data_IF_651120650128
#
_entry.id   IF_651120650128
#
_cell.length_a   1.000
_cell.length_b   1.000
_cell.length_c   1.000
_cell.angle_alpha   90.00
_cell.angle_beta   90.00
_cell.angle_gamma   90.00
#
_symmetry.space_group_name_H-M   'P 1'
#
loop_
_entity.id
_entity.type
_entity.pdbx_description
1 polymer ?
#
# COMPACT_ATOMS: atom_id res chain seq x y z
N UNK A 1 -2.35 7.55 27.59
CA UNK A 1 -1.58 6.81 26.78
C UNK A 1 -2.72 6.75 25.89
N UNK A 2 -2.56 7.53 24.31
CA UNK A 2 -3.35 6.84 23.54
C UNK A 2 -2.69 6.02 22.67
N UNK A 3 -3.44 5.10 22.15
CA UNK A 3 -3.21 3.67 21.75
C UNK A 3 -1.89 3.14 21.07
N UNK A 4 -1.33 2.63 21.92
CA UNK A 4 -0.56 1.40 21.53
C UNK A 4 -0.39 0.69 20.43
N UNK A 5 -0.48 1.01 19.21
CA UNK A 5 -0.65 0.30 17.82
C UNK A 5 0.54 -0.65 18.28
N UNK A 6 0.08 -1.95 18.63
CA UNK A 6 1.69 -2.90 18.61
C UNK A 6 2.82 -2.81 17.60
N UNK A 7 3.75 -2.34 17.42
CA UNK A 7 4.40 -2.57 16.08
C UNK A 7 5.57 -3.88 16.55
N UNK A 8 5.30 -4.20 15.64
CA UNK A 8 5.37 -5.72 15.40
C UNK A 8 6.79 -5.84 14.57
N UNK A 9 8.04 -5.79 15.55
CA UNK A 9 9.47 -5.65 14.97
C UNK A 9 9.10 -6.98 14.35
N UNK A 10 10.05 -6.92 12.54
CA UNK A 10 10.43 -7.99 11.47
C UNK A 10 11.29 -7.68 11.18
N UNK A 11 12.15 -8.98 10.86
CA UNK A 11 13.35 -8.87 10.31
C UNK A 11 13.72 -9.35 8.89
N UNK A 12 12.95 -7.93 7.83
CA UNK A 12 12.72 -7.78 6.69
C UNK A 12 13.70 -6.60 6.35
N UNK A 13 14.44 -6.62 4.98
CA UNK A 13 14.88 -5.42 4.18
C UNK A 13 14.28 -4.32 4.23
N UNK A 14 13.04 -4.38 4.18
CA UNK A 14 12.40 -2.79 4.10
C UNK A 14 11.80 -2.31 5.61
N UNK A 15 11.77 -3.49 6.94
CA UNK A 15 12.08 -3.02 8.20
C UNK A 15 13.35 -2.52 8.35
N UNK A 16 14.41 -3.20 8.19
CA UNK A 16 15.67 -2.38 7.99
C UNK A 16 15.77 -0.57 7.43
N UNK A 17 15.27 -0.51 6.93
CA UNK A 17 15.31 0.68 6.41
C UNK A 17 14.95 1.87 7.70
N UNK A 18 15.36 3.29 7.61
CA UNK A 18 15.40 4.46 8.66
C UNK A 18 13.52 4.42 8.27
N UNK A 19 12.37 4.53 9.55
CA UNK A 19 11.32 5.18 9.19
C UNK A 19 10.97 6.16 8.74
N UNK A 20 12.16 6.93 8.83
CA UNK A 20 11.24 8.32 8.24
C UNK A 20 11.60 8.15 6.53
N UNK A 21 12.57 7.14 5.65
CA UNK A 21 12.54 7.28 4.55
C UNK A 21 11.40 5.88 4.04
N UNK A 22 10.72 5.32 4.42
CA UNK A 22 9.84 4.69 4.81
C UNK A 22 8.00 5.10 4.43
N UNK A 23 7.89 6.57 5.48
CA UNK A 23 6.76 7.36 5.30
C UNK A 23 7.30 8.14 3.75
N UNK A 24 8.27 8.54 4.05
CA UNK A 24 8.78 9.48 2.80
C UNK A 24 8.56 8.80 1.61
N UNK A 25 9.20 7.87 1.34
CA UNK A 25 9.28 6.53 0.05
C UNK A 25 7.13 6.01 -0.50
N UNK A 26 6.59 6.07 0.69
CA UNK A 26 5.01 6.06 0.56
C UNK A 26 4.54 6.94 0.23
N UNK A 27 4.73 8.04 0.55
CA UNK A 27 4.03 9.45 0.14
C UNK A 27 4.35 9.75 -1.34
N UNK A 28 5.26 9.87 -1.29
CA UNK A 28 6.26 10.28 -2.95
C UNK A 28 5.66 9.19 -3.52
N UNK A 29 5.55 8.07 -3.60
CA UNK A 29 5.01 7.07 -4.61
C UNK A 29 3.88 7.33 -4.69
N UNK A 30 2.96 7.49 -4.00
CA UNK A 30 0.94 7.74 -3.68
C UNK A 30 1.08 8.88 -4.28
N UNK A 31 1.91 9.88 -4.28
CA UNK A 31 1.65 11.71 -5.32
C UNK A 31 2.21 10.88 -6.68
N UNK A 32 2.98 10.12 -6.78
CA UNK A 32 3.65 10.05 -8.04
C UNK A 32 2.54 9.17 -9.01
N UNK A 33 1.72 8.58 -8.61
CA UNK A 33 0.66 7.36 -9.03
C UNK A 33 -0.37 8.10 -9.12
N UNK A 34 -0.56 9.48 -8.23
CA UNK A 34 -1.89 9.74 -8.61
C UNK A 34 -1.42 11.37 -9.64
N UNK A 35 -0.89 11.79 -9.95
CA UNK A 35 -0.58 12.55 -10.85
C UNK A 35 0.00 11.68 -12.35
N UNK A 36 0.36 10.69 -12.09
CA UNK A 36 0.72 9.62 -13.70
C UNK A 36 -0.89 9.28 -14.51
N UNK A 37 -1.37 9.83 -15.49
CA UNK A 37 -2.57 9.40 -16.38
C UNK A 37 -2.10 7.75 -17.33
N UNK A 38 -0.24 7.71 -17.06
CA UNK A 38 0.06 7.09 -18.34
C UNK A 38 -0.17 5.31 -17.72
N UNK A 39 -1.07 4.80 -18.85
CA UNK A 39 -0.80 3.03 -18.22
C UNK A 39 -0.22 2.47 -18.11
N UNK A 40 1.04 2.52 -19.08
CA UNK A 40 2.23 2.04 -18.97
C UNK A 40 3.25 2.15 -17.44
N UNK A 41 3.29 3.28 -17.11
CA UNK A 41 4.14 3.60 -15.77
C UNK A 41 3.42 3.47 -14.46
N UNK A 42 1.84 3.41 -14.94
CA UNK A 42 0.82 2.94 -13.98
C UNK A 42 1.25 1.27 -13.22
N UNK A 43 1.17 0.81 -14.55
CA UNK A 43 1.63 -0.74 -14.31
C UNK A 43 2.69 -1.31 -13.83
N UNK A 44 4.19 -0.72 -14.14
CA UNK A 44 5.35 -0.47 -13.63
C UNK A 44 5.26 -0.29 -12.39
N UNK A 45 4.64 1.01 -11.96
CA UNK A 45 4.02 1.35 -10.44
C UNK A 45 3.50 0.16 -9.65
N UNK A 46 2.76 -0.29 -9.92
CA UNK A 46 1.84 -1.78 -9.91
C UNK A 46 2.97 -3.12 -9.75
N UNK A 47 3.66 -3.18 -10.43
CA UNK A 47 5.15 -4.18 -10.36
C UNK A 47 5.59 -4.11 -9.26
N UNK A 48 6.11 -3.12 -9.24
CA UNK A 48 7.19 -2.07 -8.19
C UNK A 48 6.38 -2.31 -6.73
N UNK A 49 5.11 -2.17 -6.64
CA UNK A 49 4.24 -1.77 -5.29
C UNK A 49 4.51 -3.44 -4.83
N UNK A 50 4.19 -4.20 -6.04
CA UNK A 50 3.67 -5.97 -5.58
C UNK A 50 5.49 -6.40 -5.60
N UNK A 51 6.19 -6.09 -5.73
CA UNK A 51 7.81 -6.64 -5.47
C UNK A 51 8.17 -6.06 -3.79
N UNK A 52 7.55 -4.55 -3.71
CA UNK A 52 8.25 -4.10 -1.97
C UNK A 52 7.18 -4.47 -1.31
N UNK A 53 5.77 -5.12 -1.53
CA UNK A 53 5.01 -6.05 -0.52
C UNK A 53 5.41 -7.32 -0.41
N UNK A 54 6.10 -7.65 -1.36
CA UNK A 54 6.97 -9.24 -0.88
C UNK A 54 8.19 -9.24 -0.46
N UNK A 55 8.67 -8.36 -0.30
CA UNK A 55 9.62 -8.05 0.68
C UNK A 55 9.20 -7.89 1.69
N UNK A 56 8.37 -7.19 2.05
CA UNK A 56 8.12 -7.03 3.73
C UNK A 56 7.58 -8.02 4.25
N UNK A 57 7.78 -9.50 3.72
CA UNK A 57 6.78 -10.93 3.69
C UNK A 57 6.14 -11.16 4.85
N UNK A 58 4.85 -10.27 4.68
CA UNK A 58 3.69 -9.81 5.60
C UNK A 58 2.94 -11.43 5.71
N UNK A 59 2.63 -11.63 6.52
CA UNK A 59 1.54 -12.76 6.40
C UNK A 59 0.06 -12.29 6.62
N UNK A 60 -0.53 -13.21 5.22
CA UNK A 60 -1.68 -13.08 4.75
C UNK A 60 -3.27 -12.82 5.69
N UNK A 61 -2.91 -13.34 6.95
CA UNK A 61 -3.57 -13.32 8.62
C UNK A 61 -3.98 -12.02 8.22
N UNK A 62 -2.81 -11.20 8.61
CA UNK A 62 -2.91 -9.95 9.16
C UNK A 62 -2.95 -8.76 8.04
N UNK A 63 -3.04 -9.02 6.81
CA UNK A 63 -3.09 -7.92 5.77
C UNK A 63 -4.91 -8.40 5.25
N UNK A 64 -5.45 -9.71 5.47
CA UNK A 64 -6.32 -9.88 4.65
C UNK A 64 -7.56 -8.57 5.32
N UNK A 65 -7.64 -8.11 6.23
CA UNK A 65 -8.66 -6.85 6.80
C UNK A 65 -8.30 -5.82 6.38
N UNK A 66 -7.41 -5.68 5.60
CA UNK A 66 -6.75 -4.24 5.23
C UNK A 66 -7.84 -4.61 3.59
N UNK A 67 -7.01 -5.46 3.00
CA UNK A 67 -7.46 -5.62 2.06
C UNK A 67 -8.97 -5.85 1.38
N UNK A 68 -9.71 -6.54 2.30
CA UNK A 68 -11.02 -6.48 2.14
C UNK A 68 -11.52 -5.42 2.01
N UNK A 69 -11.48 -4.48 3.04
CA UNK A 69 -11.85 -3.26 3.50
C UNK A 69 -11.54 -2.40 2.11
N UNK A 70 -10.39 -2.43 1.33
CA UNK A 70 -10.01 -1.17 0.02
C UNK A 70 -10.86 -2.23 -0.83
N UNK A 71 -10.51 -3.57 -1.16
CA UNK A 71 -11.71 -4.14 -2.11
C UNK A 71 -13.06 -3.68 -1.87
N UNK A 72 -13.56 -3.47 -1.13
CA UNK A 72 -15.51 -2.89 -0.87
C UNK A 72 -15.41 -1.94 -1.10
N UNK A 73 -14.53 -0.93 -0.45
CA UNK A 73 -14.29 0.83 -1.03
C UNK A 73 -14.23 1.10 -2.49
N UNK A 74 -13.36 0.03 -3.06
CA UNK A 74 -13.11 0.28 -5.22
C UNK A 74 -14.58 -0.38 -4.99
N UNK A 75 -15.19 -1.03 -4.71
CA UNK A 75 -16.63 -1.70 -5.49
C UNK A 75 -17.34 -0.41 -5.14
N UNK A 76 -17.84 -0.19 -4.10
CA UNK A 76 -18.55 1.07 -4.06
C UNK A 76 -18.23 2.08 -4.35
N UNK A 77 -16.58 2.73 -5.14
CA UNK A 77 -16.49 3.79 -5.79
C UNK A 77 -16.49 3.62 -7.48
N UNK A 78 -16.16 2.53 -7.88
CA UNK A 78 -16.51 1.81 -8.90
C UNK A 78 -18.09 2.00 -9.72
N UNK A 79 -18.92 1.53 -8.37
CA UNK A 79 -20.55 1.20 -8.78
C UNK A 79 -20.53 2.57 -9.01
N UNK A 80 -20.58 3.41 -7.81
CA UNK A 80 -20.94 5.11 -7.71
C UNK A 80 -20.64 5.69 -9.30
N UNK A 81 -19.59 5.43 -9.34
CA UNK A 81 -18.99 6.29 -11.03
C UNK A 81 -19.49 5.23 -11.76
N UNK A 82 -20.22 4.31 -12.13
CA UNK A 82 -20.89 3.72 -13.13
C UNK A 82 -22.02 4.41 -13.56
N UNK A 83 -22.96 4.69 -11.97
CA UNK A 83 -24.27 5.18 -12.64
C UNK A 83 -24.26 6.44 -12.24
N UNK A 84 -23.45 7.64 -11.96
CA UNK A 84 -23.24 9.11 -11.93
C UNK A 84 -22.27 8.99 -12.97
#
# INVERSE_FOLDING_TARGET
>A
MLMTFPYIKRDTPIHRLDPRVKFLLLLAYGLAAAQTSNVWLILLGFVGTGCYYSLTRLKWSETKRAWLFIIFLNVIIVFGNYFL
#
